data_IF_395622614932
#
_entry.id   IF_395622614932
#
_cell.length_a   1.000
_cell.length_b   1.000
_cell.length_c   1.000
_cell.angle_alpha   90.00
_cell.angle_beta   90.00
_cell.angle_gamma   90.00
#
_symmetry.space_group_name_H-M   'P 1'
#
loop_
_entity.id
_entity.type
_entity.pdbx_description
1 polymer ?
#
# COMPACT_ATOMS: atom_id res chain seq x y z
N UNK A 1 -24.30 3.58 6.61
CA UNK A 1 -23.76 2.34 5.34
C UNK A 1 -23.33 1.24 5.79
N UNK A 2 -23.80 0.38 6.51
CA UNK A 2 -23.65 -0.77 7.19
C UNK A 2 -24.74 -2.13 7.07
N UNK A 3 -25.39 -2.34 5.98
CA UNK A 3 -26.39 -3.55 5.20
C UNK A 3 -26.30 -3.76 4.16
N UNK A 4 -25.54 -2.99 3.02
CA UNK A 4 -25.48 -3.52 1.72
C UNK A 4 -24.32 -4.44 0.91
N UNK A 5 -22.77 -4.29 2.18
CA UNK A 5 -21.85 -5.10 1.51
C UNK A 5 -21.79 -6.78 1.93
N UNK A 6 -23.01 -6.71 3.11
CA UNK A 6 -23.07 -8.32 3.28
C UNK A 6 -23.61 -8.92 2.45
N UNK A 7 -24.64 -8.62 1.84
CA UNK A 7 -24.91 -9.98 0.94
C UNK A 7 -24.53 -10.04 -0.91
N UNK A 8 -23.35 -9.25 -1.25
CA UNK A 8 -22.67 -9.94 -2.53
C UNK A 8 -21.41 -10.03 -2.09
N UNK A 9 -20.98 -11.54 -2.67
CA UNK A 9 -19.48 -12.37 -2.80
C UNK A 9 -18.78 -11.80 -3.39
N UNK A 10 -18.44 -10.20 -2.89
CA UNK A 10 -17.40 -9.45 -3.82
C UNK A 10 -16.06 -9.81 -3.61
N UNK A 11 -15.33 -10.21 -4.05
CA UNK A 11 -13.89 -11.02 -3.97
C UNK A 11 -13.04 -9.83 -4.02
N UNK A 12 -13.13 -8.74 -4.88
CA UNK A 12 -12.00 -7.30 -5.46
C UNK A 12 -12.99 -6.00 -4.96
N UNK A 13 -12.11 -5.30 -4.43
CA UNK A 13 -12.80 -3.45 -4.56
C UNK A 13 -11.36 -2.78 -5.10
N UNK A 14 -11.85 -2.33 -5.54
CA UNK A 14 -11.07 -0.87 -5.99
C UNK A 14 -11.90 0.37 -5.63
N UNK A 15 -11.19 1.20 -4.77
CA UNK A 15 -11.60 2.95 -3.98
C UNK A 15 -10.13 3.62 -4.79
N UNK A 16 -10.88 5.09 -5.49
CA UNK A 16 -10.42 6.00 -5.53
C UNK A 16 -10.78 7.19 -4.69
N UNK A 17 -9.67 7.83 -4.07
CA UNK A 17 -9.61 8.55 -2.79
C UNK A 17 -9.44 9.99 -3.17
N UNK A 18 -9.28 11.21 -2.88
CA UNK A 18 -8.77 12.26 -2.91
C UNK A 18 -9.09 12.82 -1.29
N UNK A 19 -10.20 13.32 -0.87
CA UNK A 19 -10.25 13.94 0.77
C UNK A 19 -11.09 12.96 1.33
N UNK A 20 -10.36 12.15 2.33
CA UNK A 20 -10.90 10.98 2.91
C UNK A 20 -11.31 11.85 4.37
N UNK A 21 -12.64 12.31 4.77
CA UNK A 21 -12.79 12.86 6.07
C UNK A 21 -13.68 12.27 6.81
N UNK A 22 -13.47 11.13 6.65
CA UNK A 22 -14.08 9.63 7.81
C UNK A 22 -13.32 9.65 9.24
N UNK A 23 -14.14 9.55 9.95
CA UNK A 23 -14.05 10.20 11.31
C UNK A 23 -13.03 8.72 12.13
N UNK A 24 -13.12 7.70 11.22
CA UNK A 24 -12.07 6.48 11.27
C UNK A 24 -11.63 5.86 10.11
N UNK A 25 -10.89 6.34 9.62
CA UNK A 25 -9.91 5.62 8.43
C UNK A 25 -9.82 3.98 8.60
N UNK A 26 -9.15 3.88 9.68
CA UNK A 26 -8.47 2.86 9.89
C UNK A 26 -9.51 1.55 9.82
N UNK A 27 -10.68 1.93 10.62
CA UNK A 27 -11.66 1.36 10.87
C UNK A 27 -12.25 0.83 9.84
N UNK A 28 -12.64 2.30 8.64
CA UNK A 28 -13.19 1.29 7.26
C UNK A 28 -12.36 0.71 6.48
N UNK A 29 -10.83 0.57 6.44
CA UNK A 29 -9.96 -0.13 5.86
C UNK A 29 -9.81 -1.77 6.89
N UNK A 30 -10.15 -1.40 7.38
CA UNK A 30 -10.01 -3.29 8.43
C UNK A 30 -11.43 -3.81 8.03
N UNK A 31 -12.54 -2.78 8.22
CA UNK A 31 -13.84 -3.65 7.84
C UNK A 31 -13.51 -3.99 6.15
N UNK A 32 -13.23 -3.18 5.17
CA UNK A 32 -12.92 -3.81 3.81
C UNK A 32 -12.12 -5.00 4.35
N UNK A 33 -10.89 -5.15 4.29
CA UNK A 33 -9.87 -6.12 4.61
C UNK A 33 -11.12 -7.28 4.85
N UNK A 34 -11.47 -7.37 5.76
CA UNK A 34 -11.97 -8.70 6.33
C UNK A 34 -13.13 -9.18 5.36
N UNK A 35 -13.41 -8.44 4.55
CA UNK A 35 -14.67 -8.77 3.32
C UNK A 35 -14.39 -9.23 2.48
N UNK A 36 -13.04 -8.69 2.00
CA UNK A 36 -12.83 -9.20 0.42
C UNK A 36 -11.23 -9.40 0.42
N UNK A 37 -11.03 -10.34 -1.01
CA UNK A 37 -9.53 -10.52 -0.81
C UNK A 37 -8.56 -9.79 -1.72
N UNK A 38 -9.34 -9.11 -2.47
CA UNK A 38 -8.62 -8.35 -3.14
C UNK A 38 -8.87 -6.37 -2.82
N UNK A 39 -7.70 -5.90 -2.88
CA UNK A 39 -8.42 -4.32 -2.31
C UNK A 39 -7.23 -3.59 -2.89
N UNK A 40 -7.63 -2.39 -3.86
CA UNK A 40 -7.30 -1.74 -4.44
C UNK A 40 -7.41 0.10 -4.14
N UNK A 41 -6.21 1.05 -3.81
CA UNK A 41 -6.50 1.71 -3.53
C UNK A 41 -5.91 2.74 -3.95
N UNK A 42 -6.36 3.94 -4.27
CA UNK A 42 -5.79 4.68 -5.49
C UNK A 42 -6.13 6.08 -4.63
N UNK A 43 -4.90 6.70 -4.37
CA UNK A 43 -5.16 7.73 -3.55
C UNK A 43 -4.92 8.98 -5.05
N UNK A 44 -5.87 10.15 -4.76
CA UNK A 44 -5.76 10.99 -5.95
C UNK A 44 -5.14 12.08 -5.27
N UNK A 45 -4.24 13.08 -5.81
CA UNK A 45 -3.58 14.26 -5.61
C UNK A 45 -4.78 15.40 -5.49
N UNK A 46 -4.65 15.46 -3.78
CA UNK A 46 -5.48 16.93 -3.76
C UNK A 46 -4.94 17.92 -4.32
N UNK A 47 -6.07 19.54 -4.08
CA UNK A 47 -5.92 20.71 -5.15
C UNK A 47 -5.01 21.67 -4.65
N UNK A 48 -4.65 21.25 -2.88
CA UNK A 48 -4.27 22.16 -1.45
C UNK A 48 -2.82 21.59 -1.72
N UNK A 49 -2.09 23.05 -1.71
CA UNK A 49 -0.45 22.83 -1.71
C UNK A 49 0.67 22.49 -0.06
N UNK A 50 -0.75 22.06 0.80
CA UNK A 50 -0.50 22.02 2.41
C UNK A 50 -0.23 21.04 2.37
N UNK A 51 -0.16 19.67 1.76
CA UNK A 51 0.08 18.21 2.23
C UNK A 51 1.66 17.60 2.15
N UNK A 52 2.39 17.37 3.20
CA UNK A 52 3.23 16.63 3.54
C UNK A 52 3.21 15.62 2.90
N UNK A 53 4.36 15.40 2.44
CA UNK A 53 4.59 13.67 1.51
C UNK A 53 3.72 12.45 2.69
N UNK A 54 3.84 12.42 3.89
CA UNK A 54 3.68 11.62 4.32
C UNK A 54 2.04 11.09 4.36
N UNK A 55 1.03 12.10 3.59
CA UNK A 55 -0.35 11.74 3.95
C UNK A 55 -1.11 10.37 3.55
N UNK A 56 -1.97 9.79 3.62
CA UNK A 56 -2.78 8.68 3.38
C UNK A 56 -3.97 8.79 4.10
N UNK A 57 -5.04 8.64 3.23
CA UNK A 57 -6.08 8.24 3.53
C UNK A 57 -6.79 9.46 4.64
N UNK A 58 -6.46 10.58 4.28
CA UNK A 58 -6.95 11.58 5.56
C UNK A 58 -6.17 11.70 6.63
N UNK A 59 -5.09 11.07 6.27
CA UNK A 59 -4.10 11.28 8.14
C UNK A 59 -2.62 11.76 7.64
N UNK A 60 -1.93 12.10 8.11
CA UNK A 60 -0.85 12.71 8.32
C UNK A 60 -0.12 11.76 9.32
N UNK A 61 1.28 11.59 9.51
CA UNK A 61 2.37 10.76 10.49
C UNK A 61 1.30 9.75 11.11
N UNK A 62 1.12 8.57 10.38
CA UNK A 62 0.20 7.85 10.86
C UNK A 62 1.51 6.13 10.45
N UNK A 63 1.34 5.81 11.58
CA UNK A 63 2.25 4.76 11.37
C UNK A 63 1.62 3.23 10.63
N UNK A 64 1.49 3.34 9.39
CA UNK A 64 0.80 2.63 8.30
C UNK A 64 0.84 1.23 8.08
N UNK A 65 2.36 0.59 8.12
CA UNK A 65 2.82 -0.46 8.31
C UNK A 65 2.02 -1.61 9.20
N UNK A 66 1.70 -1.36 10.38
CA UNK A 66 0.80 -2.02 11.44
C UNK A 66 -0.70 -2.14 10.94
N UNK A 67 -1.03 -0.94 10.26
CA UNK A 67 -2.56 -1.28 9.48
C UNK A 67 -2.57 -2.29 7.90
N UNK A 68 -1.35 -1.32 7.32
CA UNK A 68 -1.71 -2.67 6.13
C UNK A 68 -1.14 -4.04 6.66
N UNK A 69 -0.03 -4.66 7.67
CA UNK A 69 -0.03 -5.99 8.18
C UNK A 69 -1.68 -6.53 9.17
N UNK A 70 -1.80 -5.32 9.48
CA UNK A 70 -3.15 -6.23 10.56
C UNK A 70 -4.54 -6.77 8.99
N UNK A 71 -4.68 -5.79 8.29
CA UNK A 71 -5.20 -5.83 7.33
C UNK A 71 -4.88 -7.17 6.27
N UNK A 72 -3.63 -7.14 5.87
CA UNK A 72 -3.72 -8.68 5.61
C UNK A 72 -3.17 -9.98 6.60
N UNK A 73 -3.61 -9.67 7.77
CA UNK A 73 -3.91 -10.86 8.64
C UNK A 73 -5.42 -11.47 8.51
N UNK A 74 -6.15 -10.52 7.95
CA UNK A 74 -7.66 -10.70 7.64
C UNK A 74 -7.72 -11.68 6.28
N UNK A 75 -8.60 -11.34 6.01
CA UNK A 75 -9.85 -12.54 4.54
C UNK A 75 -8.69 -11.84 2.94
N UNK A 76 -7.97 -10.73 3.59
CA UNK A 76 -7.62 -10.48 2.63
C UNK A 76 -5.79 -10.81 1.76
N UNK A 77 -5.64 -11.04 0.79
CA UNK A 77 -4.33 -11.78 0.24
C UNK A 77 -3.69 -10.44 -0.78
N UNK A 78 -4.64 -9.80 -1.26
CA UNK A 78 -3.67 -8.74 -1.87
C UNK A 78 -4.19 -7.24 -1.75
N UNK A 79 -3.07 -6.51 -1.67
CA UNK A 79 -3.25 -5.23 -1.15
C UNK A 79 -2.65 -4.42 -1.67
N UNK A 80 -3.30 -3.06 -2.46
CA UNK A 80 -2.34 -2.57 -3.73
C UNK A 80 -2.61 -0.67 -3.05
N UNK A 81 -1.80 -0.01 -2.72
CA UNK A 81 -2.05 0.77 -2.98
C UNK A 81 -1.10 2.10 -3.58
N UNK A 82 -1.82 2.50 -4.70
CA UNK A 82 -1.06 3.45 -5.78
C UNK A 82 -1.08 5.33 -4.67
N UNK A 83 -0.04 5.41 -3.90
CA UNK A 83 -0.13 6.79 -3.35
C UNK A 83 0.70 7.66 -3.66
N UNK A 84 1.24 7.58 -5.16
CA UNK A 84 2.57 8.23 -5.64
C UNK A 84 3.05 9.67 -5.41
N UNK A 85 1.32 10.85 -5.19
CA UNK A 85 2.05 11.78 -5.08
C UNK A 85 2.23 12.36 -3.54
N UNK A 86 1.94 11.36 -2.70
CA UNK A 86 2.85 11.22 -0.94
C UNK A 86 3.17 10.09 -0.63
N UNK A 87 4.19 9.94 -1.18
CA UNK A 87 5.18 8.93 -0.95
C UNK A 87 5.74 8.33 0.67
N UNK A 88 5.55 9.58 0.74
CA UNK A 88 6.50 9.56 2.99
C UNK A 88 5.58 8.70 3.62
N UNK A 89 4.08 8.43 3.49
CA UNK A 89 3.49 7.64 4.36
C UNK A 89 4.06 6.48 4.87
N UNK A 90 4.58 6.00 3.74
CA UNK A 90 5.32 4.94 3.89
C UNK A 90 7.04 5.17 4.32
N UNK A 91 7.68 5.47 5.88
CA UNK A 91 8.91 5.90 5.67
C UNK A 91 9.79 4.64 5.52
N UNK A 92 11.06 4.67 6.07
CA UNK A 92 12.38 3.42 6.37
C UNK A 92 11.63 1.97 7.51
N UNK A 93 10.87 3.03 8.79
CA UNK A 93 10.83 2.07 9.51
C UNK A 93 9.47 1.05 8.86
N UNK A 94 8.28 2.05 8.17
CA UNK A 94 7.39 1.23 7.89
C UNK A 94 7.62 0.27 6.91
N UNK A 95 8.41 0.38 6.31
CA UNK A 95 9.21 -0.48 5.11
C UNK A 95 9.57 -1.90 5.46
N UNK A 96 10.53 -1.68 6.97
CA UNK A 96 11.09 -2.41 7.61
C UNK A 96 10.14 -3.56 8.02
N UNK A 97 9.18 -3.04 8.94
CA UNK A 97 8.18 -3.31 10.02
C UNK A 97 7.16 -4.57 9.02
N UNK A 98 7.35 -4.14 7.33
CA UNK A 98 6.53 -4.22 6.60
C UNK A 98 7.02 -6.20 5.66
N UNK A 99 8.03 -5.41 5.69
CA UNK A 99 9.23 -6.86 5.55
C UNK A 99 9.41 -7.44 6.21
N UNK A 100 9.24 -7.67 7.54
CA UNK A 100 9.62 -8.36 8.63
C UNK A 100 8.32 -9.09 9.27
N UNK A 101 7.25 -8.69 8.96
CA UNK A 101 5.94 -9.06 9.65
C UNK A 101 5.07 -9.65 8.32
N UNK A 102 4.82 -9.24 7.49
CA UNK A 102 4.47 -9.86 6.17
C UNK A 102 4.87 -11.73 5.68
N UNK A 103 5.99 -11.83 5.69
CA UNK A 103 6.73 -13.35 5.64
C UNK A 103 6.24 -14.20 6.46
N UNK A 104 5.93 -13.75 7.77
CA UNK A 104 5.96 -14.51 9.03
C UNK A 104 3.87 -14.68 8.70
N UNK A 105 3.44 -14.03 8.16
CA UNK A 105 1.59 -14.49 8.07
C UNK A 105 1.72 -16.06 7.54
N UNK A 106 2.14 -16.81 7.29
CA UNK A 106 2.27 -18.00 7.00
C UNK A 106 0.88 -18.43 5.39
N UNK A 107 0.74 -17.32 4.98
CA UNK A 107 -0.10 -17.36 3.69
C UNK A 107 0.87 -17.02 2.80
N UNK A 108 -0.03 -17.16 1.44
CA UNK A 108 0.01 -16.59 -0.01
C UNK A 108 -0.45 -15.05 -0.04
N UNK A 109 0.38 -14.20 -0.38
CA UNK A 109 -0.24 -12.62 -0.36
C UNK A 109 0.57 -11.87 -1.69
N UNK A 110 0.07 -10.73 -1.84
CA UNK A 110 0.79 -9.71 -2.90
C UNK A 110 0.32 -8.63 -2.16
N UNK A 111 1.81 -7.53 -1.90
CA UNK A 111 1.56 -6.31 -1.40
C UNK A 111 2.16 -5.03 -2.21
N UNK A 112 1.30 -4.46 -2.63
CA UNK A 112 2.12 -3.03 -3.03
C UNK A 112 1.71 -1.96 -2.93
N UNK A 113 2.99 -0.96 -2.83
CA UNK A 113 2.10 0.12 -2.16
C UNK A 113 3.84 1.08 -2.85
N UNK A 114 3.52 2.43 -3.29
CA UNK A 114 4.41 3.37 -3.78
C UNK A 114 5.50 3.55 -2.10
N UNK A 115 6.21 4.34 -2.44
CA UNK A 115 6.79 4.52 -1.37
C UNK A 115 8.01 5.43 -1.83
N UNK A 116 8.77 6.29 -0.96
CA UNK A 116 9.79 7.27 -1.52
C UNK A 116 11.30 6.65 -1.03
N UNK A 117 11.66 5.37 -0.09
CA UNK A 117 12.59 5.26 1.02
C UNK A 117 13.37 4.13 0.64
N UNK A 118 13.36 3.64 -1.11
CA UNK A 118 14.02 2.32 -1.26
C UNK A 118 15.19 2.69 -1.98
N UNK A 119 16.29 4.05 -1.53
CA UNK A 119 17.46 4.07 -2.24
C UNK A 119 18.42 3.30 -1.86
N UNK A 120 18.65 2.11 -1.03
CA UNK A 120 19.43 1.51 -0.84
C UNK A 120 18.81 -0.13 -0.70
N UNK A 121 17.62 -0.79 -1.86
CA UNK A 121 17.45 -1.74 -1.61
C UNK A 121 17.91 -3.20 -2.32
N UNK A 122 18.47 -3.91 -2.06
CA UNK A 122 18.83 -5.06 -3.12
C UNK A 122 17.24 -5.26 -3.97
N UNK A 123 17.17 -5.90 -4.83
CA UNK A 123 15.59 -5.43 -5.86
C UNK A 123 15.31 -6.61 -5.95
N UNK A 124 15.61 -8.06 -5.45
CA UNK A 124 15.15 -9.19 -4.92
C UNK A 124 15.98 -10.21 -3.87
N UNK A 125 15.01 -10.73 -3.12
CA UNK A 125 16.00 -11.42 -1.80
C UNK A 125 14.84 -12.13 -1.52
N UNK A 126 15.22 -13.50 -0.66
CA UNK A 126 14.47 -14.55 -0.54
C UNK A 126 14.59 -14.11 1.43
N UNK A 127 13.10 -14.21 1.93
CA UNK A 127 13.22 -14.43 3.34
C UNK A 127 12.44 -15.77 3.20
N UNK A 128 13.09 -16.51 4.50
CA UNK A 128 12.30 -18.11 4.21
C UNK A 128 11.71 -18.91 2.91
N UNK A 129 10.72 -19.68 2.69
CA UNK A 129 10.11 -19.66 1.39
C UNK A 129 9.48 -18.68 0.56
N UNK A 130 9.80 -17.03 1.10
CA UNK A 130 9.18 -15.97 0.71
C UNK A 130 10.07 -15.36 -0.92
N UNK A 131 9.77 -14.91 -1.65
CA UNK A 131 10.21 -14.12 -2.99
C UNK A 131 9.65 -12.53 -2.46
N UNK A 132 10.92 -11.77 -1.92
CA UNK A 132 10.98 -10.07 -1.65
C UNK A 132 10.93 -9.75 -2.91
N UNK A 133 10.27 -8.90 -3.84
CA UNK A 133 10.75 -8.11 -5.13
C UNK A 133 10.57 -7.25 -5.06
N UNK A 134 11.59 -5.69 -5.07
CA UNK A 134 11.52 -4.34 -5.04
C UNK A 134 11.16 -4.26 -6.45
N UNK A 135 10.00 -3.04 -7.19
CA UNK A 135 9.87 -2.76 -8.33
C UNK A 135 10.30 -1.38 -8.53
N UNK A 136 11.38 -0.80 -9.10
CA UNK A 136 11.30 0.55 -9.81
C UNK A 136 10.78 0.56 -11.04
N UNK A 137 9.18 1.23 -11.09
CA UNK A 137 8.90 1.43 -12.37
C UNK A 137 9.89 2.81 -12.85
N UNK A 138 10.79 2.49 -13.95
CA UNK A 138 11.08 3.46 -14.76
C UNK A 138 9.88 4.54 -15.54
N UNK A 139 9.34 4.80 -15.19
CA UNK A 139 8.00 5.58 -15.82
C UNK A 139 8.72 7.22 -15.71
N UNK A 140 8.86 7.26 -17.02
CA UNK A 140 9.06 8.61 -17.85
C UNK A 140 7.63 9.56 -17.68
N UNK A 141 6.88 10.08 -16.69
CA UNK A 141 5.97 10.37 -16.63
C UNK A 141 6.59 12.47 -17.43
N UNK A 142 6.07 11.98 -18.47
CA UNK A 142 6.29 13.21 -19.36
C UNK A 142 4.88 14.34 -18.73
N UNK A 143 6.12 15.53 -17.81
CA UNK A 143 5.03 16.75 -17.47
C UNK A 143 5.72 17.73 -18.22
N UNK A 144 5.22 18.71 -19.40
CA UNK A 144 5.49 19.68 -19.88
C UNK A 144 5.71 20.56 -18.98
N UNK A 145 7.19 21.24 -19.08
CA UNK A 145 8.03 22.54 -18.28
C UNK A 145 7.77 22.63 -17.25
N UNK A 146 9.28 22.51 -17.19
CA UNK A 146 9.76 23.14 -15.33
C UNK A 146 9.28 22.83 -14.06
N UNK A 147 9.93 21.94 -13.65
CA UNK A 147 11.02 21.56 -12.33
C UNK A 147 11.57 20.31 -12.21
N UNK A 148 13.13 20.63 -12.21
CA UNK A 148 13.81 19.52 -12.26
C UNK A 148 14.08 18.93 -10.98
N UNK A 149 13.06 17.49 -10.90
CA UNK A 149 13.05 16.95 -10.10
C UNK A 149 12.60 15.66 -9.97
N UNK A 150 12.98 14.66 -10.33
CA UNK A 150 12.89 13.41 -11.47
C UNK A 150 12.19 13.01 -9.91
N UNK A 151 11.38 12.88 -9.52
CA UNK A 151 10.19 12.39 -8.63
C UNK A 151 10.73 10.26 -9.15
N UNK A 152 11.51 9.81 -8.44
CA UNK A 152 11.79 8.45 -8.80
C UNK A 152 10.58 7.68 -7.90
N UNK A 153 9.33 7.47 -8.36
CA UNK A 153 8.61 6.60 -7.53
C UNK A 153 8.95 5.46 -7.62
N UNK A 154 8.81 5.09 -6.70
CA UNK A 154 9.51 3.27 -6.15
C UNK A 154 8.49 2.56 -5.58
N UNK A 155 8.36 1.56 -5.62
CA UNK A 155 6.78 0.39 -5.91
C UNK A 155 7.73 -0.35 -4.86
N UNK A 156 6.77 -0.54 -3.57
CA UNK A 156 7.42 -1.88 -2.43
C UNK A 156 6.61 -3.26 -3.01
N UNK A 157 6.92 -3.67 -3.70
CA UNK A 157 6.26 -4.63 -3.68
C UNK A 157 6.87 -6.34 -3.12
N UNK A 158 5.57 -6.75 -2.51
CA UNK A 158 6.10 -8.20 -1.99
C UNK A 158 5.17 -9.18 -2.39
N UNK A 159 5.42 -10.49 -2.60
CA UNK A 159 5.15 -11.43 -3.31
C UNK A 159 5.25 -12.84 -2.32
N UNK A 160 4.01 -13.22 -1.67
CA UNK A 160 4.30 -14.73 -0.69
C UNK A 160 4.14 -15.27 -1.78
N UNK A 161 4.78 -16.37 -2.15
CA UNK A 161 3.67 -17.40 -2.61
C UNK A 161 4.16 -18.96 -1.94
N UNK A 162 3.86 -20.07 -1.89
CA UNK A 162 4.02 -21.15 -0.97
C UNK A 162 4.66 -21.95 -2.12
N UNK A 163 5.98 -22.32 -1.92
CA UNK A 163 6.42 -24.04 -2.54
C UNK A 163 5.40 -24.94 -1.91
N UNK A 164 5.53 -25.65 -2.82
CA UNK A 164 4.36 -27.05 -2.34
C UNK A 164 5.71 -27.96 -1.92
N UNK A 165 6.02 -28.11 -1.01
CA UNK A 165 6.95 -29.47 -0.16
C UNK A 165 6.97 -30.71 -0.82
#
# INVERSE_FOLDING_TARGET
MSEVASKQNVDQVEIQVAHVTAPDPVDILQRLSSHVRSLRIIQLPLRSSFRTNDFFFGMHNHKWATVFVDMLVSKLSNLHIDNTRYSGYLDHDCVKTIKQRLPRLGKELWFVASCSVLTHVVPKYKIEDHLVQIDCPNEKIGFDHESHSLCNFQKLVIKLVSFPA
#
